data_IF_190841274072
#
_entry.id   IF_190841274072
#
_cell.length_a   1.000
_cell.length_b   1.000
_cell.length_c   1.000
_cell.angle_alpha   90.00
_cell.angle_beta   90.00
_cell.angle_gamma   90.00
#
_symmetry.space_group_name_H-M   'P 1'
#
loop_
_entity.id
_entity.type
_entity.pdbx_description
1 polymer ?
#
# COMPACT_ATOMS: atom_id res chain seq x y z
N UNK A 1 18.68 15.82 -58.29
CA UNK A 1 18.51 16.21 -57.25
C UNK A 1 17.14 15.93 -56.55
N UNK A 2 15.89 16.35 -57.08
CA UNK A 2 15.07 16.55 -56.31
C UNK A 2 14.56 14.98 -55.13
N UNK A 3 14.88 13.80 -55.99
CA UNK A 3 14.69 12.54 -55.13
C UNK A 3 15.47 12.41 -53.44
N UNK A 4 16.83 12.40 -53.89
CA UNK A 4 17.35 12.09 -52.72
C UNK A 4 17.45 13.37 -51.21
N UNK A 5 16.89 15.03 -51.42
CA UNK A 5 16.28 15.49 -51.01
C UNK A 5 15.01 15.13 -49.88
N UNK A 6 13.65 14.46 -50.31
CA UNK A 6 12.71 13.80 -50.07
C UNK A 6 13.12 12.63 -49.47
N UNK A 7 14.00 12.05 -50.21
CA UNK A 7 14.35 10.80 -48.72
C UNK A 7 15.29 10.97 -47.78
N UNK A 8 15.62 11.84 -47.74
CA UNK A 8 16.42 12.41 -46.51
C UNK A 8 15.31 12.94 -45.46
N UNK A 9 14.25 14.04 -46.14
CA UNK A 9 13.33 14.03 -45.11
C UNK A 9 12.94 13.45 -45.05
N UNK A 10 12.31 12.46 -45.29
CA UNK A 10 11.66 10.89 -45.24
C UNK A 10 12.25 10.56 -43.83
N UNK A 11 13.48 10.42 -44.21
CA UNK A 11 14.31 9.41 -43.00
C UNK A 11 14.12 10.55 -41.66
N UNK A 12 14.46 11.88 -41.89
CA UNK A 12 14.43 12.72 -40.99
C UNK A 12 13.08 12.47 -39.87
N UNK A 13 12.02 12.71 -40.80
CA UNK A 13 10.65 12.35 -40.32
C UNK A 13 10.50 11.16 -39.29
N UNK A 14 11.11 9.72 -40.09
CA UNK A 14 10.71 8.91 -39.34
C UNK A 14 11.94 8.84 -37.89
N UNK A 15 12.80 9.36 -38.31
CA UNK A 15 13.55 9.27 -36.93
C UNK A 15 13.09 10.54 -35.97
N UNK A 16 12.30 11.71 -35.96
CA UNK A 16 11.67 12.34 -35.28
C UNK A 16 10.45 11.77 -34.77
N UNK A 17 9.73 10.84 -35.25
CA UNK A 17 8.58 10.17 -35.12
C UNK A 17 9.19 9.08 -33.85
N UNK A 18 10.36 7.83 -34.42
CA UNK A 18 10.96 7.19 -32.94
C UNK A 18 11.18 7.24 -31.86
N UNK A 19 11.74 9.32 -32.27
CA UNK A 19 12.18 9.71 -30.78
C UNK A 19 10.89 10.34 -30.24
N UNK A 20 9.95 10.63 -30.47
CA UNK A 20 8.44 10.91 -30.21
C UNK A 20 7.91 9.85 -29.52
N UNK A 21 7.91 8.63 -30.17
CA UNK A 21 7.35 7.56 -29.59
C UNK A 21 7.54 7.11 -28.20
N UNK A 22 8.87 6.50 -28.73
CA UNK A 22 9.98 6.26 -26.87
C UNK A 22 9.94 7.04 -25.96
N UNK A 23 9.66 8.47 -26.30
CA UNK A 23 9.73 9.76 -25.17
C UNK A 23 8.41 9.43 -24.81
N UNK A 24 7.01 9.17 -25.38
CA UNK A 24 5.86 9.21 -24.61
C UNK A 24 5.81 7.59 -23.92
N UNK A 25 6.64 6.57 -24.64
CA UNK A 25 6.77 5.17 -24.06
C UNK A 25 7.55 5.85 -22.38
N UNK A 26 8.07 6.05 -22.20
CA UNK A 26 8.88 7.00 -21.36
C UNK A 26 7.85 7.41 -20.14
N UNK A 27 7.76 8.32 -20.89
CA UNK A 27 6.40 9.33 -19.99
C UNK A 27 5.61 8.02 -18.96
N UNK A 28 4.76 7.22 -20.14
CA UNK A 28 3.83 6.46 -19.76
C UNK A 28 4.41 5.54 -18.93
N UNK A 29 5.52 5.10 -18.44
CA UNK A 29 6.41 4.58 -17.69
C UNK A 29 6.57 5.34 -16.23
N UNK A 30 6.71 6.27 -16.84
CA UNK A 30 7.29 7.05 -15.37
C UNK A 30 6.21 7.50 -14.25
N UNK A 31 4.64 7.62 -15.23
CA UNK A 31 3.56 8.00 -14.62
C UNK A 31 2.99 6.42 -13.96
N UNK A 32 2.72 5.61 -14.73
CA UNK A 32 2.84 4.13 -14.05
C UNK A 32 3.36 3.72 -12.76
N UNK A 33 4.16 4.38 -12.62
CA UNK A 33 5.92 4.25 -11.35
C UNK A 33 5.05 5.08 -10.46
N UNK A 34 4.83 6.27 -10.50
CA UNK A 34 4.37 7.34 -9.47
C UNK A 34 3.11 6.86 -9.05
N UNK A 35 2.02 6.42 -9.89
CA UNK A 35 0.63 6.15 -9.34
C UNK A 35 0.91 4.78 -8.59
N UNK A 36 1.70 4.00 -9.16
CA UNK A 36 2.30 3.08 -8.11
C UNK A 36 2.48 2.86 -6.64
N UNK A 37 3.73 3.83 -6.95
CA UNK A 37 4.13 4.27 -6.01
C UNK A 37 3.12 4.86 -4.68
N UNK A 38 2.35 5.87 -5.31
CA UNK A 38 1.32 6.42 -4.78
C UNK A 38 0.40 5.69 -3.64
N UNK A 39 -0.49 4.17 -4.48
CA UNK A 39 -1.07 3.39 -3.93
C UNK A 39 -0.46 2.88 -2.80
N UNK A 40 1.00 2.40 -3.00
CA UNK A 40 1.50 1.79 -1.97
C UNK A 40 1.79 2.63 -0.70
N UNK A 41 2.19 3.71 -0.61
CA UNK A 41 2.11 4.58 0.01
C UNK A 41 0.72 5.14 0.81
N UNK A 42 -0.19 5.31 0.14
CA UNK A 42 -1.63 5.27 0.76
C UNK A 42 -2.07 3.86 1.32
N UNK A 43 -1.74 2.42 1.20
CA UNK A 43 -1.92 1.38 1.66
C UNK A 43 -0.82 1.22 3.00
N UNK A 44 0.49 1.74 2.77
CA UNK A 44 1.07 1.79 4.55
C UNK A 44 0.62 2.50 4.86
N UNK A 45 0.04 3.61 5.35
CA UNK A 45 -0.49 4.97 5.70
C UNK A 45 -1.49 4.39 6.32
N UNK A 46 -2.72 3.66 5.76
CA UNK A 46 -3.74 3.01 5.69
C UNK A 46 -3.60 1.67 7.15
N UNK A 47 -2.64 1.03 6.65
CA UNK A 47 -2.17 0.01 7.80
C UNK A 47 -1.72 0.21 8.90
N UNK A 48 -0.89 1.49 8.97
CA UNK A 48 -0.28 2.47 10.15
C UNK A 48 -1.59 2.79 11.10
N UNK A 49 -2.71 3.66 10.34
CA UNK A 49 -3.99 3.81 11.05
C UNK A 49 -4.74 2.91 11.98
N UNK A 50 -4.59 1.59 11.25
CA UNK A 50 -5.56 0.54 11.79
C UNK A 50 -4.24 -0.21 12.98
N UNK A 51 -3.31 0.24 12.92
CA UNK A 51 -2.43 -0.39 13.82
C UNK A 51 -2.48 0.77 15.01
N UNK A 52 -2.09 1.27 14.58
CA UNK A 52 -2.74 2.69 15.66
C UNK A 52 -3.68 2.49 16.31
N UNK A 53 -4.98 2.51 15.89
CA UNK A 53 -6.44 2.12 16.53
C UNK A 53 -6.46 0.99 17.38
N UNK A 54 -6.30 0.13 16.40
CA UNK A 54 -6.28 -1.85 17.59
C UNK A 54 -5.28 -1.35 19.12
N UNK A 55 -4.25 -0.69 18.81
CA UNK A 55 -3.34 -0.37 20.21
C UNK A 55 -4.09 0.30 20.95
N UNK A 56 -4.51 2.16 20.64
CA UNK A 56 -5.09 2.61 21.11
C UNK A 56 -6.36 1.93 22.07
N UNK A 57 -7.29 1.23 21.49
CA UNK A 57 -8.48 0.63 21.70
C UNK A 57 -7.40 -0.54 22.96
N UNK A 58 -6.62 -1.47 22.74
CA UNK A 58 -5.80 -2.42 23.83
C UNK A 58 -5.73 -1.81 24.83
N UNK A 59 -5.14 -0.25 24.76
CA UNK A 59 -4.83 0.07 25.53
C UNK A 59 -5.78 0.67 26.79
N UNK A 60 -6.66 1.12 26.33
CA UNK A 60 -8.12 1.23 27.09
C UNK A 60 -8.61 0.21 28.43
N UNK A 61 -8.24 -1.27 28.03
CA UNK A 61 -8.60 -2.73 28.58
C UNK A 61 -7.18 -2.74 29.36
N UNK A 62 -7.88 -3.63 30.36
CA UNK A 62 -6.54 -4.34 31.46
C UNK A 62 -6.11 -5.60 31.26
N UNK A 63 -5.27 -4.87 30.51
CA UNK A 63 -4.25 -5.70 30.06
C UNK A 63 -2.69 -6.29 29.94
N UNK A 64 -2.01 -7.66 30.59
CA UNK A 64 -0.67 -7.46 31.21
C UNK A 64 0.11 -7.12 29.95
N UNK A 65 1.78 -6.27 30.75
CA UNK A 65 2.12 -5.80 29.29
C UNK A 65 2.76 -6.66 28.37
N UNK A 66 2.98 -7.92 28.84
CA UNK A 66 3.68 -9.43 28.44
C UNK A 66 2.30 -9.52 27.37
N UNK A 67 1.41 -9.77 27.64
CA UNK A 67 0.33 -9.71 26.65
C UNK A 67 -0.10 -8.60 25.49
N UNK A 68 -0.06 -7.74 25.81
CA UNK A 68 0.11 -6.45 24.92
C UNK A 68 1.09 -6.66 24.00
N UNK A 69 2.74 -6.79 24.32
CA UNK A 69 3.40 -6.89 23.33
C UNK A 69 3.20 -7.96 22.07
N UNK A 70 2.88 -9.27 22.94
CA UNK A 70 2.02 -10.32 21.65
C UNK A 70 0.69 -10.14 21.12
N UNK A 71 0.20 -9.05 21.41
CA UNK A 71 -1.13 -8.80 20.93
C UNK A 71 -0.19 -7.46 19.83
N UNK A 72 0.65 -6.38 19.61
CA UNK A 72 1.02 -5.72 18.95
C UNK A 72 1.99 -6.37 17.41
N UNK A 73 2.19 -7.69 17.96
CA UNK A 73 3.04 -8.60 16.75
C UNK A 73 1.83 -9.33 15.96
N UNK A 74 0.54 -9.24 16.74
CA UNK A 74 -0.59 -9.96 16.00
C UNK A 74 -0.96 -8.60 15.14
N UNK A 75 -1.18 -7.66 15.69
CA UNK A 75 -1.94 -6.31 14.45
C UNK A 75 -1.01 -5.76 13.70
N UNK A 76 0.35 -6.47 14.14
CA UNK A 76 1.71 -5.62 13.11
C UNK A 76 1.33 -6.97 11.69
N UNK A 77 1.56 -8.14 11.87
CA UNK A 77 1.71 -9.42 11.07
C UNK A 77 0.24 -9.85 10.14
N UNK A 78 -0.98 -9.45 10.51
CA UNK A 78 -1.96 -10.32 10.37
C UNK A 78 -3.52 -8.94 10.72
N UNK A 79 -3.89 -8.33 8.43
CA UNK A 79 -4.42 -7.41 8.68
C UNK A 79 -5.95 -7.19 9.17
N UNK A 80 -6.01 -8.68 9.21
CA UNK A 80 -7.97 -9.05 9.35
C UNK A 80 -7.78 -9.09 10.49
N UNK A 81 -6.96 -9.56 11.43
CA UNK A 81 -7.35 -9.28 12.56
C UNK A 81 -7.22 -8.41 13.45
N UNK A 82 -6.90 -6.85 12.79
CA UNK A 82 -7.25 -5.56 13.17
C UNK A 82 -8.12 -5.41 13.16
N UNK A 83 -9.40 -5.72 11.75
CA UNK A 83 -10.79 -5.34 12.05
C UNK A 83 -11.49 -6.05 12.73
N UNK A 84 -11.58 -7.56 13.02
CA UNK A 84 -11.73 -8.57 14.05
C UNK A 84 -11.70 -8.17 15.91
N UNK A 85 -10.15 -7.59 15.62
CA UNK A 85 -10.44 -6.66 17.20
C UNK A 85 -11.23 -5.76 17.42
N UNK A 86 -11.24 -4.87 16.64
CA UNK A 86 -12.22 -3.73 16.48
C UNK A 86 -13.42 -3.66 16.88
N UNK A 87 -14.15 -5.03 15.59
CA UNK A 87 -15.38 -5.20 15.56
C UNK A 87 -16.14 -5.81 16.96
N UNK A 88 -15.13 -6.52 17.15
CA UNK A 88 -15.68 -7.66 18.18
C UNK A 88 -15.28 -6.76 19.95
N UNK A 89 -14.64 -5.52 19.77
CA UNK A 89 -14.49 -4.73 21.23
C UNK A 89 -15.66 -3.77 21.15
N UNK A 90 -16.02 -3.21 20.06
CA UNK A 90 -17.35 -2.74 19.76
C UNK A 90 -18.84 -3.32 20.20
N UNK A 91 -18.55 -4.78 20.35
CA UNK A 91 -19.73 -5.65 20.84
C UNK A 91 -19.63 -6.03 21.76
N UNK A 92 -18.25 -6.34 22.36
CA UNK A 92 -18.19 -6.79 23.48
C UNK A 92 -16.98 -7.04 24.48
N UNK A 93 -16.55 -6.15 25.02
CA UNK A 93 -14.24 -5.90 25.39
C UNK A 93 -13.79 -7.51 25.69
N UNK A 94 -14.78 -7.91 26.26
CA UNK A 94 -14.35 -9.47 26.97
C UNK A 94 -14.19 -10.78 26.29
N UNK A 95 -15.17 -10.77 25.61
CA UNK A 95 -15.16 -11.64 24.30
C UNK A 95 -13.43 -11.24 23.05
N UNK A 96 -13.63 -10.20 22.91
CA UNK A 96 -12.57 -9.56 21.89
C UNK A 96 -11.29 -9.76 23.28
N UNK A 97 -10.88 -9.95 24.03
CA UNK A 97 -9.74 -10.39 24.84
C UNK A 97 -9.64 -11.84 24.55
N UNK A 98 -10.77 -12.55 24.99
CA UNK A 98 -10.65 -13.86 24.85
C UNK A 98 -10.18 -14.64 23.60
N UNK A 99 -10.49 -13.86 22.20
CA UNK A 99 -10.20 -14.15 21.34
C UNK A 99 -8.87 -13.81 20.93
N UNK A 100 -8.34 -12.45 21.19
CA UNK A 100 -7.04 -12.22 21.07
C UNK A 100 -6.09 -13.44 21.93
N UNK A 101 -6.75 -13.77 23.03
CA UNK A 101 -5.59 -14.81 24.12
C UNK A 101 -5.28 -15.90 22.83
N UNK A 102 -6.68 -16.18 22.56
CA UNK A 102 -6.56 -17.56 21.52
C UNK A 102 -5.47 -17.27 20.42
N UNK A 103 -5.58 -15.96 20.18
CA UNK A 103 -4.55 -15.94 18.35
C UNK A 103 -2.93 -15.78 19.39
N UNK A 104 -2.87 -15.58 20.51
CA UNK A 104 -1.43 -15.67 21.05
C UNK A 104 -1.04 -16.91 21.50
N UNK A 105 -1.77 -17.69 21.57
CA UNK A 105 -1.49 -19.22 21.86
C UNK A 105 -1.08 -20.03 21.16
#
# INVERSE_FOLDING_TARGET
MMGAYLEMRTKQAEAEAGVADRAKEMEERERETREREAREKDAAQASDFWIRRCISVLNTMKVMKEEKIKAYAIFIKIKENRETFICACEVDQESALIWLRSEMA
#
